data_IF_305290117274
#
_entry.id   IF_305290117274
#
_cell.length_a   1.000
_cell.length_b   1.000
_cell.length_c   1.000
_cell.angle_alpha   90.00
_cell.angle_beta   90.00
_cell.angle_gamma   90.00
#
_symmetry.space_group_name_H-M   'P 1'
#
loop_
_entity.id
_entity.type
_entity.pdbx_description
1 polymer ?
#
# COMPACT_ATOMS: atom_id res chain seq x y z
N UNK A 1 -9.04 -2.53 7.26
CA UNK A 1 -7.56 -2.62 6.76
C UNK A 1 -7.13 -4.14 6.68
N UNK A 2 -6.47 -4.62 6.16
CA UNK A 2 -6.06 -5.87 5.81
C UNK A 2 -5.19 -6.12 7.81
N UNK A 3 -5.94 -6.98 7.88
CA UNK A 3 -5.58 -7.16 9.44
C UNK A 3 -4.01 -7.74 10.17
N UNK A 4 -3.51 -8.12 9.20
CA UNK A 4 -1.88 -8.42 9.55
C UNK A 4 -0.90 -7.04 9.31
N UNK A 5 -1.81 -6.22 8.64
CA UNK A 5 -0.78 -4.95 8.50
C UNK A 5 -1.47 -3.53 9.45
N UNK A 6 -2.35 -3.56 9.51
CA UNK A 6 -3.22 -3.04 10.72
C UNK A 6 -2.64 -3.19 12.02
N UNK A 7 -2.73 -4.68 12.48
CA UNK A 7 -2.17 -4.57 13.81
C UNK A 7 -0.34 -4.73 13.77
N UNK A 8 0.89 -4.39 12.41
CA UNK A 8 1.64 -4.12 12.61
C UNK A 8 2.16 -2.54 12.83
N UNK A 9 1.17 -2.03 11.80
CA UNK A 9 1.02 -0.15 12.01
C UNK A 9 1.09 -0.14 13.35
N UNK A 10 -0.43 -0.56 14.09
CA UNK A 10 -0.54 -0.17 15.46
C UNK A 10 0.36 -0.20 16.44
N UNK A 11 1.01 -1.64 16.58
CA UNK A 11 2.83 -1.72 17.33
C UNK A 11 3.75 -0.76 16.98
N UNK A 12 3.96 -0.96 16.18
CA UNK A 12 5.08 0.45 15.48
C UNK A 12 4.75 1.39 15.80
N UNK A 13 3.15 2.13 16.34
CA UNK A 13 2.99 3.26 16.15
C UNK A 13 2.98 2.98 18.06
N UNK A 14 2.69 2.56 18.55
CA UNK A 14 2.74 2.13 20.32
C UNK A 14 4.08 1.90 20.65
N UNK A 15 5.21 1.50 19.62
CA UNK A 15 6.17 1.10 20.46
C UNK A 15 7.46 2.26 19.96
N UNK A 16 7.17 3.46 18.68
CA UNK A 16 8.50 3.53 18.24
C UNK A 16 7.37 5.56 18.06
N UNK A 17 6.50 5.47 18.87
CA UNK A 17 6.25 7.06 18.71
C UNK A 17 6.40 8.09 19.64
N UNK A 18 6.06 7.45 20.77
CA UNK A 18 6.67 8.33 22.12
C UNK A 18 8.64 8.88 21.54
N UNK A 19 9.08 7.96 20.96
CA UNK A 19 10.57 8.61 20.68
C UNK A 19 10.71 9.66 19.58
N UNK A 20 9.86 9.42 18.71
CA UNK A 20 9.50 10.04 17.42
C UNK A 20 8.90 11.86 17.87
N UNK A 21 8.26 11.18 18.98
CA UNK A 21 7.63 12.69 19.96
C UNK A 21 8.53 13.17 19.84
N UNK A 22 9.48 12.69 20.91
CA UNK A 22 10.45 13.44 21.55
C UNK A 22 11.63 14.02 20.62
N UNK A 23 12.03 13.21 19.65
CA UNK A 23 12.72 13.58 18.45
C UNK A 23 12.53 15.31 17.87
N UNK A 24 10.87 14.91 17.58
CA UNK A 24 10.38 16.14 17.11
C UNK A 24 10.36 17.39 17.73
N UNK A 25 9.83 17.42 18.87
CA UNK A 25 10.28 18.36 20.52
C UNK A 25 11.74 19.13 20.68
N UNK A 26 12.89 17.78 20.14
CA UNK A 26 13.69 18.11 20.46
C UNK A 26 14.73 19.21 19.06
N UNK A 27 13.93 18.89 18.34
CA UNK A 27 13.76 19.69 16.52
C UNK A 27 12.49 20.46 16.15
N UNK A 28 12.47 21.47 16.93
CA UNK A 28 11.32 22.48 16.23
C UNK A 28 11.32 22.92 14.57
N UNK A 29 10.69 22.71 14.36
CA UNK A 29 10.54 23.03 12.66
C UNK A 29 11.10 21.75 11.77
N UNK A 30 11.12 20.46 12.21
CA UNK A 30 11.54 19.05 11.12
C UNK A 30 9.72 18.69 11.02
N UNK A 31 9.94 17.56 9.88
CA UNK A 31 8.70 16.80 9.61
C UNK A 31 8.97 15.69 10.08
N UNK A 32 7.85 14.86 9.78
CA UNK A 32 8.38 13.46 9.51
C UNK A 32 8.05 12.49 8.67
N UNK A 33 8.47 12.15 7.97
CA UNK A 33 8.42 11.06 7.20
C UNK A 33 8.19 9.64 7.45
N UNK A 34 7.56 9.12 6.80
CA UNK A 34 7.34 7.63 6.95
C UNK A 34 7.52 7.11 5.93
N UNK A 35 8.12 6.04 5.62
CA UNK A 35 8.39 5.07 4.40
C UNK A 35 8.79 3.27 5.06
N UNK A 36 8.57 3.12 3.69
CA UNK A 36 8.47 1.41 3.53
C UNK A 36 8.46 0.81 2.47
N UNK A 37 9.51 -0.19 2.52
CA UNK A 37 8.99 -0.96 1.05
C UNK A 37 7.90 -2.38 0.81
N UNK A 38 7.48 -2.43 -0.07
CA UNK A 38 6.08 -4.44 0.16
C UNK A 38 5.24 -3.85 1.46
N UNK A 39 5.31 -5.05 2.43
CA UNK A 39 4.45 -5.41 2.99
C UNK A 39 4.62 -3.87 4.26
N UNK A 40 5.72 -3.37 3.98
CA UNK A 40 6.47 -1.74 4.92
C UNK A 40 5.55 -0.53 4.68
N UNK A 41 5.35 -1.22 3.44
CA UNK A 41 4.96 0.72 2.59
C UNK A 41 3.49 0.47 2.50
N UNK A 42 2.84 -0.80 2.73
CA UNK A 42 1.36 -1.04 3.25
C UNK A 42 1.06 -0.74 4.94
N UNK A 43 2.35 -0.98 5.61
CA UNK A 43 2.30 -0.80 7.39
C UNK A 43 2.37 0.87 7.59
N UNK A 44 3.22 1.24 6.49
CA UNK A 44 3.81 3.03 6.62
C UNK A 44 2.65 3.91 6.35
N UNK A 45 1.83 3.85 5.60
CA UNK A 45 0.43 4.12 5.19
C UNK A 45 -0.52 4.03 6.09
N UNK A 46 -0.70 2.80 6.34
CA UNK A 46 -1.73 2.48 7.99
C UNK A 46 -0.87 3.29 8.58
N UNK A 47 0.24 3.50 9.37
CA UNK A 47 1.04 3.75 10.50
C UNK A 47 0.14 5.52 10.41
N UNK A 48 1.12 6.40 9.17
CA UNK A 48 0.66 7.49 8.89
C UNK A 48 -0.65 7.75 9.54
N UNK A 49 -1.87 7.04 8.42
CA UNK A 49 -3.31 7.16 9.05
C UNK A 49 -3.56 7.40 10.75
N UNK A 50 -2.78 6.73 10.88
CA UNK A 50 -3.31 6.27 12.82
C UNK A 50 -2.60 7.92 13.41
N UNK A 51 -1.38 8.18 12.99
CA UNK A 51 -0.34 9.70 13.48
C UNK A 51 -1.06 10.62 13.25
N UNK A 52 -1.89 11.12 12.03
CA UNK A 52 -2.84 11.85 11.70
C UNK A 52 -4.17 11.56 12.35
N UNK A 53 -5.04 10.46 12.67
CA UNK A 53 -5.95 10.16 13.59
C UNK A 53 -5.94 10.81 15.16
N UNK A 54 -4.79 10.78 15.53
CA UNK A 54 -3.97 11.06 17.01
C UNK A 54 -4.05 12.74 17.10
N UNK A 55 -3.44 13.22 15.95
CA UNK A 55 -3.07 14.36 15.75
C UNK A 55 -4.79 15.49 15.51
N UNK A 56 -5.24 14.61 15.10
CA UNK A 56 -7.13 15.11 14.49
C UNK A 56 -7.90 15.30 16.08
N UNK A 57 -7.47 13.96 16.62
CA UNK A 57 -8.08 14.00 18.18
C UNK A 57 -7.61 14.98 18.94
N UNK A 58 -6.38 15.18 19.53
CA UNK A 58 -5.89 15.85 20.22
C UNK A 58 -6.32 17.79 19.91
N UNK A 59 -6.33 18.07 18.62
CA UNK A 59 -6.93 19.42 18.15
C UNK A 59 -8.86 19.50 18.63
N UNK A 60 -8.88 18.60 18.39
CA UNK A 60 -10.56 18.64 18.71
C UNK A 60 -11.10 19.14 20.27
N UNK A 61 -10.38 18.84 20.87
CA UNK A 61 -10.60 18.92 22.37
C UNK A 61 -11.94 18.05 23.04
N UNK A 62 -11.98 16.68 22.38
CA UNK A 62 -12.75 15.78 23.34
C UNK A 62 -12.22 15.07 24.20
N UNK A 63 -12.88 15.15 25.20
CA UNK A 63 -12.70 13.86 26.06
C UNK A 63 -12.87 12.96 26.07
N UNK A 64 -11.79 11.89 26.15
CA UNK A 64 -12.10 10.86 25.83
C UNK A 64 -13.51 10.11 26.60
N UNK A 65 -14.54 9.57 25.68
CA UNK A 65 -15.41 9.01 26.60
C UNK A 65 -15.24 7.98 27.47
N UNK A 66 -14.43 7.30 28.22
CA UNK A 66 -14.16 6.55 28.99
C UNK A 66 -13.26 6.82 29.98
N UNK A 67 -13.88 7.65 30.99
CA UNK A 67 -13.40 8.07 32.50
C UNK A 67 -14.15 8.74 33.30
N UNK A 68 -15.36 7.49 34.24
CA UNK A 68 -15.63 8.32 35.36
C UNK A 68 -14.22 8.82 36.13
N UNK A 69 -14.77 10.23 36.51
CA UNK A 69 -13.99 10.70 37.03
C UNK A 69 -13.35 10.25 38.31
N UNK A 70 -12.25 10.59 39.06
CA UNK A 70 -11.77 11.23 40.69
C UNK A 70 -11.24 12.17 40.35
N UNK A 71 -11.95 13.03 41.31
CA UNK A 71 -11.53 14.13 42.26
C UNK A 71 -10.06 14.05 43.22
N UNK A 72 -9.45 15.26 42.81
CA UNK A 72 -7.85 14.88 43.70
C UNK A 72 -8.12 15.13 45.34
N UNK A 73 -6.89 14.48 45.65
CA UNK A 73 -6.20 15.57 46.26
C UNK A 73 -4.62 14.45 46.80
N UNK A 74 -3.99 15.03 47.36
CA UNK A 74 -2.32 14.24 47.65
C UNK A 74 -2.62 14.76 49.50
N UNK A 75 -1.52 13.73 49.95
CA UNK A 75 -1.44 13.55 51.48
C UNK A 75 0.08 12.74 51.12
N UNK A 76 0.81 13.68 52.26
CA UNK A 76 2.21 13.17 51.90
C UNK A 76 2.89 12.32 52.86
N UNK A 77 4.31 11.68 52.65
CA UNK A 77 4.90 10.91 54.09
C UNK A 77 4.51 9.26 53.40
N UNK A 78 6.05 8.75 53.25
CA UNK A 78 7.49 8.55 53.98
C UNK A 78 8.28 7.96 53.46
N UNK A 79 9.71 8.18 53.47
CA UNK A 79 10.60 7.11 52.91
C UNK A 79 11.05 6.11 53.17
N UNK A 80 11.60 5.20 52.37
CA UNK A 80 12.91 4.34 52.24
C UNK A 80 13.27 3.61 51.40
N UNK A 81 15.23 3.11 51.05
CA UNK A 81 15.63 3.22 49.97
C UNK A 81 16.06 1.57 49.68
N UNK A 82 16.29 1.67 47.97
CA UNK A 82 17.33 0.83 47.62
C UNK A 82 17.44 1.07 46.22
N UNK A 83 18.86 1.25 45.76
CA UNK A 83 19.18 1.42 45.06
C UNK A 83 19.25 -0.27 43.93
N UNK A 84 19.12 -0.76 42.44
CA UNK A 84 19.90 -1.14 41.34
C UNK A 84 19.24 -1.46 40.35
N UNK A 85 19.83 -1.72 38.95
CA UNK A 85 19.23 -1.77 38.11
C UNK A 85 18.35 -1.49 37.08
N UNK A 86 18.89 -0.69 36.24
CA UNK A 86 18.21 0.27 35.34
C UNK A 86 17.59 -0.90 34.27
N UNK A 87 16.48 -0.97 33.63
CA UNK A 87 15.83 -1.23 32.48
C UNK A 87 14.61 -1.04 32.28
N UNK A 88 14.03 0.14 33.05
CA UNK A 88 12.85 0.94 32.76
C UNK A 88 12.21 0.48 31.55
N UNK A 89 11.17 -0.57 31.09
CA UNK A 89 10.24 -0.88 30.54
C UNK A 89 9.13 0.02 31.10
N UNK A 90 9.10 0.85 30.59
CA UNK A 90 7.38 1.87 31.45
C UNK A 90 6.68 1.02 30.63
N UNK A 91 5.59 0.83 31.48
CA UNK A 91 4.43 -0.45 31.30
C UNK A 91 3.28 1.00 31.13
N UNK A 92 3.58 1.62 29.80
CA UNK A 92 2.19 2.69 29.70
C UNK A 92 1.07 1.85 30.29
N UNK A 93 0.23 3.18 31.47
CA UNK A 93 -1.14 2.60 31.63
C UNK A 93 -1.92 3.46 30.57
N UNK A 94 -3.27 2.77 30.68
CA UNK A 94 -4.17 3.39 29.86
C UNK A 94 -4.86 4.52 30.18
N UNK A 95 -3.97 5.50 31.25
CA UNK A 95 -4.89 6.69 31.12
C UNK A 95 -3.54 8.13 30.32
N UNK A 96 -2.69 7.53 29.86
CA UNK A 96 -2.18 8.51 28.98
C UNK A 96 -2.85 9.16 27.17
N UNK A 97 -2.39 10.34 27.11
CA UNK A 97 -3.12 10.22 26.06
C UNK A 97 -2.37 9.91 24.69
N UNK A 98 -2.35 8.89 23.54
CA UNK A 98 -2.00 8.55 22.38
C UNK A 98 -0.61 9.80 22.34
N UNK A 99 0.85 9.07 22.21
CA UNK A 99 1.68 9.97 21.86
C UNK A 99 1.48 10.98 20.96
N UNK A 100 0.98 11.87 20.44
CA UNK A 100 0.95 12.66 19.39
C UNK A 100 1.99 13.84 18.95
N UNK A 101 2.02 13.65 17.43
CA UNK A 101 3.15 14.48 17.10
C UNK A 101 2.96 15.76 17.49
N UNK A 102 4.00 16.84 17.62
CA UNK A 102 3.82 18.07 18.17
C UNK A 102 3.00 19.20 16.73
N UNK A 103 2.05 20.18 17.28
CA UNK A 103 1.49 20.98 16.59
C UNK A 103 2.19 21.44 15.42
N UNK A 104 1.59 21.39 13.99
CA UNK A 104 2.48 21.67 13.17
C UNK A 104 3.27 21.42 12.25
N UNK A 105 3.77 20.05 12.99
CA UNK A 105 4.27 18.87 12.19
C UNK A 105 3.56 18.47 10.76
N UNK A 106 4.40 18.75 9.80
CA UNK A 106 4.52 18.20 8.01
C UNK A 106 4.70 17.11 8.77
N UNK A 107 3.55 15.79 8.07
CA UNK A 107 3.56 14.63 8.24
C UNK A 107 3.47 14.38 6.60
N UNK A 108 4.66 13.19 6.39
CA UNK A 108 4.52 13.01 5.12
C UNK A 108 4.98 11.17 4.42
N UNK A 109 4.19 10.62 3.94
CA UNK A 109 4.54 9.04 3.25
C UNK A 109 5.05 8.82 2.31
N UNK A 110 5.49 7.93 2.03
CA UNK A 110 6.17 7.40 0.47
C UNK A 110 6.76 6.02 0.58
N UNK A 111 5.75 5.21 0.21
CA UNK A 111 5.25 3.97 0.02
C UNK A 111 5.71 3.15 -0.87
N UNK A 112 6.89 2.30 -1.21
CA UNK A 112 7.41 1.52 -2.28
C UNK A 112 6.85 0.54 -2.30
N UNK A 113 6.31 -0.02 -3.63
CA UNK A 113 5.90 -1.11 -3.58
C UNK A 113 4.75 -1.64 -2.43
N UNK A 114 3.47 -0.77 -1.88
CA UNK A 114 2.89 -1.05 -1.10
C UNK A 114 1.55 -2.15 -1.97
N UNK A 115 1.40 -3.10 -0.94
CA UNK A 115 -0.13 -3.49 -1.27
C UNK A 115 -1.17 -3.29 -1.21
N UNK A 116 -2.31 -3.31 -1.69
CA UNK A 116 -3.62 -2.81 -0.92
C UNK A 116 -3.90 -3.71 -0.14
N UNK A 117 -3.95 -2.52 1.11
CA UNK A 117 -4.32 -2.73 2.23
C UNK A 117 -5.28 -2.18 2.95
N UNK A 118 -6.22 -1.09 2.28
CA UNK A 118 -7.26 -0.25 3.62
C UNK A 118 -8.59 -0.27 2.03
N UNK A 119 -9.61 -0.11 2.79
CA UNK A 119 -11.11 -0.15 1.74
C UNK A 119 -11.72 1.28 2.39
N UNK A 120 -11.95 1.95 1.47
CA UNK A 120 -12.54 2.90 2.35
C UNK A 120 -11.17 3.93 2.05
N UNK A 121 -11.82 5.38 2.97
CA UNK A 121 -10.78 6.77 2.49
C UNK A 121 -10.10 6.84 3.75
N UNK A 122 -9.22 6.42 3.32
CA UNK A 122 -8.03 6.42 4.52
C UNK A 122 -7.03 8.00 4.91
N UNK A 123 -7.21 8.54 6.50
CA UNK A 123 -7.04 9.93 6.62
C UNK A 123 -5.58 10.35 6.22
N UNK A 124 -4.44 9.03 6.42
CA UNK A 124 -3.33 9.25 5.87
C UNK A 124 -3.05 9.45 4.13
N UNK A 125 -4.24 8.88 3.65
CA UNK A 125 -3.88 8.63 1.95
C UNK A 125 -3.52 10.16 1.36
N UNK A 126 -4.18 11.34 1.86
CA UNK A 126 -3.87 12.78 0.94
C UNK A 126 -2.40 13.26 1.27
N UNK A 127 -1.54 12.55 1.86
CA UNK A 127 -0.17 12.95 2.50
C UNK A 127 0.94 11.88 1.65
N UNK A 128 -0.18 10.68 1.39
CA UNK A 128 0.69 9.52 1.06
C UNK A 128 1.05 9.51 -0.38
N UNK A 129 2.15 9.18 -1.02
CA UNK A 129 2.35 9.01 -2.46
C UNK A 129 3.05 7.49 -2.35
N UNK A 130 2.45 6.41 -3.23
CA UNK A 130 2.62 5.13 -3.18
C UNK A 130 3.49 5.09 -4.53
N UNK A 131 4.62 4.39 -4.95
CA UNK A 131 5.67 3.96 -5.98
C UNK A 131 4.91 2.76 -6.17
N UNK A 132 5.38 2.22 -8.02
CA UNK A 132 5.13 0.97 -8.29
C UNK A 132 6.12 1.08 -9.18
N UNK A 133 7.23 0.14 -9.69
CA UNK A 133 8.21 -0.26 -10.62
C UNK A 133 7.40 -1.42 -11.49
N UNK A 134 7.74 -0.90 -12.93
CA UNK A 134 7.27 -2.03 -13.85
C UNK A 134 5.93 -2.98 -13.69
N UNK A 135 6.31 -4.40 -13.57
CA UNK A 135 5.30 -5.21 -13.50
C UNK A 135 5.32 -5.81 -12.26
N UNK A 136 5.88 -5.27 -11.07
CA UNK A 136 5.79 -5.53 -9.74
C UNK A 136 4.21 -6.02 -9.23
N UNK A 137 4.42 -7.38 -8.72
CA UNK A 137 3.75 -8.29 -8.18
C UNK A 137 2.88 -7.57 -6.84
N UNK A 138 3.25 -6.92 -6.21
CA UNK A 138 2.96 -6.73 -4.69
C UNK A 138 1.78 -5.63 -4.84
N UNK A 139 1.93 -4.87 -5.57
CA UNK A 139 0.49 -3.49 -5.71
C UNK A 139 -0.65 -4.00 -6.14
N UNK A 140 -0.41 -5.64 -6.68
CA UNK A 140 -1.65 -6.00 -7.56
C UNK A 140 -1.99 -6.92 -6.34
N UNK A 141 -1.00 -7.83 -5.49
CA UNK A 141 -1.38 -8.49 -4.64
C UNK A 141 -2.66 -8.52 -3.69
N UNK A 142 -4.05 -9.14 -3.75
CA UNK A 142 -5.37 -9.25 -2.80
C UNK A 142 -5.81 -10.44 -3.00
N UNK A 143 -6.70 -10.74 -2.21
CA UNK A 143 -7.81 -11.90 -2.21
C UNK A 143 -8.36 -12.02 -3.19
N UNK A 144 -8.63 -10.84 -4.29
CA UNK A 144 -9.15 -11.08 -4.97
C UNK A 144 -8.63 -11.56 -6.11
N UNK A 145 -7.24 -10.57 -6.42
CA UNK A 145 -6.37 -11.25 -7.44
C UNK A 145 -6.26 -13.00 -7.25
N UNK A 146 -6.00 -13.35 -6.01
CA UNK A 146 -6.15 -15.08 -6.28
C UNK A 146 -7.16 -15.50 -6.36
N UNK A 147 -8.52 -14.86 -6.32
CA UNK A 147 -9.67 -15.39 -6.92
C UNK A 147 -10.07 -15.26 -8.12
N UNK A 148 -9.14 -14.08 -8.94
CA UNK A 148 -9.66 -13.75 -10.36
C UNK A 148 -8.48 -14.99 -11.21
N UNK A 149 -7.14 -15.10 -10.72
CA UNK A 149 -6.62 -16.07 -11.17
C UNK A 149 -7.07 -17.47 -11.22
N UNK A 150 -7.42 -17.60 -9.75
CA UNK A 150 -8.21 -19.37 -9.70
C UNK A 150 -9.22 -19.58 -10.79
N UNK A 151 -10.15 -18.40 -10.71
CA UNK A 151 -11.39 -18.25 -11.68
C UNK A 151 -10.82 -18.93 -13.25
N UNK A 152 -9.42 -17.72 -13.68
CA UNK A 152 -9.36 -18.06 -14.93
C UNK A 152 -8.74 -19.33 -15.44
N UNK A 153 -8.15 -20.19 -13.96
CA UNK A 153 -7.74 -21.31 -14.26
C UNK A 153 -8.64 -22.11 -14.23
N UNK A 154 -9.80 -22.50 -13.80
CA UNK A 154 -10.76 -23.23 -13.55
C UNK A 154 -11.25 -22.66 -15.19
N UNK A 155 -11.46 -21.82 -15.67
CA UNK A 155 -12.01 -21.60 -17.15
C UNK A 155 -11.15 -22.31 -18.16
N UNK A 156 -9.80 -22.28 -18.12
CA UNK A 156 -8.96 -22.61 -18.77
C UNK A 156 -9.07 -24.36 -19.06
N UNK A 157 -9.42 -25.01 -17.26
CA UNK A 157 -9.40 -26.72 -17.35
C UNK A 157 -10.78 -26.79 -17.87
N UNK A 158 -11.67 -25.83 -18.13
CA UNK A 158 -13.06 -26.24 -18.41
C UNK A 158 -13.22 -26.04 -20.28
N UNK A 159 -12.06 -25.38 -20.66
CA UNK A 159 -12.13 -25.14 -22.31
C UNK A 159 -11.58 -26.68 -23.00
N UNK A 160 -12.44 -26.99 -23.50
CA UNK A 160 -12.12 -28.19 -24.63
C UNK A 160 -10.91 -28.02 -25.57
N UNK A 161 -10.35 -28.46 -25.22
CA UNK A 161 -9.12 -28.64 -26.43
C UNK A 161 -8.24 -30.05 -26.48
N UNK A 162 -7.94 -30.12 -27.75
CA UNK A 162 -7.22 -31.50 -28.16
C UNK A 162 -5.60 -31.30 -27.54
N UNK A 163 -5.51 -32.76 -27.34
CA UNK A 163 -4.13 -33.06 -26.11
C UNK A 163 -2.74 -32.22 -26.57
N UNK A 164 -3.12 -32.99 -28.03
CA UNK A 164 -1.66 -32.13 -28.59
C UNK A 164 -1.27 -30.38 -28.71
N UNK A 165 -2.65 -29.84 -28.94
CA UNK A 165 -2.60 -28.14 -28.88
C UNK A 165 -2.54 -28.19 -27.64
N UNK A 166 -3.00 -28.72 -26.45
CA UNK A 166 -2.94 -28.00 -25.00
C UNK A 166 -1.11 -28.20 -25.07
N UNK A 167 -0.58 -29.60 -25.26
CA UNK A 167 0.65 -29.90 -25.00
C UNK A 167 1.64 -28.22 -25.82
N UNK A 168 1.15 -28.06 -27.56
CA UNK A 168 2.14 -26.99 -27.95
C UNK A 168 1.69 -25.61 -27.36
N UNK A 169 0.48 -25.60 -26.69
CA UNK A 169 0.01 -24.34 -25.75
C UNK A 169 1.18 -24.34 -25.17
N UNK A 170 1.03 -25.17 -24.01
CA UNK A 170 2.20 -24.82 -22.79
C UNK A 170 3.66 -25.52 -22.80
N UNK A 171 4.08 -25.98 -23.97
CA UNK A 171 5.34 -25.32 -23.92
C UNK A 171 6.14 -24.01 -24.71
N UNK A 172 4.79 -23.22 -25.25
CA UNK A 172 4.89 -22.23 -26.17
C UNK A 172 5.41 -22.27 -27.39
N UNK A 173 4.93 -23.62 -27.63
CA UNK A 173 5.30 -24.08 -29.54
C UNK A 173 4.09 -22.97 -30.31
N UNK A 174 2.51 -22.89 -30.10
CA UNK A 174 1.63 -22.58 -30.27
C UNK A 174 1.30 -21.74 -29.37
N UNK A 175 0.38 -20.25 -30.07
CA UNK A 175 -0.97 -19.57 -29.13
C UNK A 175 -1.56 -19.77 -28.92
N UNK A 176 -2.33 -19.63 -27.74
CA UNK A 176 -3.94 -20.14 -27.48
C UNK A 176 -4.50 -19.57 -28.19
N UNK A 177 -5.36 -20.80 -28.37
CA UNK A 177 -7.01 -20.23 -29.55
C UNK A 177 -7.99 -18.99 -29.09
N UNK A 178 -8.22 -18.34 -30.03
CA UNK A 178 -8.71 -16.98 -29.49
C UNK A 178 -10.01 -16.92 -28.58
N UNK A 179 -10.51 -18.17 -29.30
CA UNK A 179 -11.88 -18.83 -28.00
C UNK A 179 -11.34 -19.28 -26.85
N UNK A 180 -10.08 -19.50 -26.20
CA UNK A 180 -9.61 -19.63 -24.90
C UNK A 180 -9.53 -18.38 -24.51
N UNK A 181 -8.92 -17.18 -25.21
CA UNK A 181 -8.15 -15.80 -24.54
C UNK A 181 -9.74 -15.09 -24.49
N UNK A 182 -10.68 -15.37 -25.20
CA UNK A 182 -11.86 -14.65 -24.57
C UNK A 182 -12.34 -15.16 -23.44
N UNK A 183 -12.63 -16.98 -22.83
CA UNK A 183 -13.00 -17.05 -22.28
C UNK A 183 -12.59 -16.40 -20.84
N UNK A 184 -10.62 -16.42 -20.99
CA UNK A 184 -10.14 -15.96 -19.64
C UNK A 184 -10.28 -14.32 -19.38
N UNK A 185 -10.42 -13.69 -20.68
CA UNK A 185 -10.37 -12.56 -20.25
C UNK A 185 -11.63 -11.82 -20.47
N UNK A 186 -12.82 -12.31 -21.01
CA UNK A 186 -14.28 -11.48 -20.86
C UNK A 186 -14.66 -11.78 -19.22
N UNK A 187 -15.20 -10.54 -18.64
CA UNK A 187 -15.55 -10.62 -17.11
C UNK A 187 -17.21 -10.53 -17.00
N UNK A 188 -17.90 -10.42 -18.60
CA UNK A 188 -18.89 -10.68 -18.49
C UNK A 188 -19.92 -11.65 -18.93
N UNK A 189 -19.20 -12.99 -19.17
CA UNK A 189 -20.06 -14.20 -19.34
C UNK A 189 -18.95 -15.12 -18.07
N UNK A 190 -18.52 -14.92 -16.96
CA UNK A 190 -18.14 -15.09 -15.97
C UNK A 190 -19.94 -16.31 -15.75
N UNK A 191 -19.52 -17.67 -15.71
CA UNK A 191 -20.67 -18.24 -15.38
C UNK A 191 -21.46 -17.66 -14.20
N UNK A 192 -22.56 -16.87 -13.77
CA UNK A 192 -23.08 -16.48 -12.30
C UNK A 192 -23.29 -17.77 -11.95
N UNK A 193 -23.00 -18.99 -11.74
CA UNK A 193 -23.16 -19.94 -11.09
C UNK A 193 -22.58 -19.55 -9.48
N UNK A 194 -23.70 -19.35 -8.60
CA UNK A 194 -23.62 -19.00 -7.37
C UNK A 194 -22.65 -18.14 -6.79
N UNK A 195 -23.27 -17.11 -6.95
CA UNK A 195 -23.10 -15.89 -6.00
C UNK A 195 -23.40 -16.90 -4.68
N UNK A 196 -22.56 -17.67 -3.98
CA UNK A 196 -22.90 -18.26 -2.90
C UNK A 196 -22.77 -16.81 -1.63
N UNK A 197 -23.64 -17.05 -0.80
CA UNK A 197 -24.20 -15.94 0.23
C UNK A 197 -22.84 -15.30 1.29
N UNK A 198 -21.71 -15.52 0.49
CA UNK A 198 -20.55 -15.16 0.95
C UNK A 198 -20.66 -13.58 0.88
N UNK A 199 -20.67 -12.81 1.88
CA UNK A 199 -20.33 -11.23 1.68
C UNK A 199 -18.76 -10.86 1.03
N UNK A 200 -19.39 -10.65 -0.11
CA UNK A 200 -17.72 -10.21 -1.06
C UNK A 200 -16.98 -9.18 -0.69
N UNK A 201 -15.67 -9.92 -0.29
CA UNK A 201 -14.22 -9.21 0.65
C UNK A 201 -14.59 -7.64 0.07
N UNK A 202 -14.29 -6.63 0.79
CA UNK A 202 -14.09 -5.56 0.51
C UNK A 202 -13.21 -5.38 -0.55
N UNK A 203 -13.02 -4.94 -1.64
CA UNK A 203 -12.08 -4.36 -2.77
C UNK A 203 -11.10 -3.39 -2.08
N UNK A 204 -9.82 -3.73 -1.12
CA UNK A 204 -8.66 -3.09 -0.51
C UNK A 204 -7.90 -2.26 -2.18
N UNK A 205 -7.48 -0.96 -1.70
CA UNK A 205 -6.69 0.17 -1.95
C UNK A 205 -5.30 -0.12 -1.65
N UNK A 206 -4.05 0.46 -2.16
CA UNK A 206 -3.33 1.03 -2.03
C UNK A 206 -4.02 2.69 -0.93
N UNK A 207 -3.70 3.02 0.46
CA UNK A 207 -3.92 4.20 0.84
C UNK A 207 -3.04 5.61 0.39
N UNK A 208 -3.55 6.15 -0.78
CA UNK A 208 -2.72 7.05 -1.40
C UNK A 208 -3.24 7.96 -2.03
N UNK A 209 -2.50 9.07 -2.26
CA UNK A 209 -3.45 10.18 -3.11
C UNK A 209 -3.15 9.95 -4.69
N UNK A 210 -1.88 9.22 -4.91
CA UNK A 210 -1.54 9.13 -6.07
C UNK A 210 -0.56 7.51 -5.99
N UNK A 211 -0.71 7.11 -6.71
CA UNK A 211 0.38 6.11 -7.24
C UNK A 211 1.30 6.17 -8.45
N UNK A 212 2.17 6.70 -7.97
CA UNK A 212 3.67 6.90 -8.96
C UNK A 212 4.14 5.52 -9.93
N UNK A 213 3.74 5.20 -10.87
CA UNK A 213 3.93 4.06 -11.78
C UNK A 213 5.61 4.26 -12.49
N UNK A 214 6.96 3.48 -12.18
CA UNK A 214 7.80 3.58 -12.66
C UNK A 214 8.32 2.83 -13.83
N UNK A 215 8.94 3.53 -15.01
CA UNK A 215 8.74 2.74 -15.96
C UNK A 215 10.25 1.95 -16.20
N UNK A 216 10.64 0.99 -16.45
CA UNK A 216 12.06 0.89 -16.69
C UNK A 216 11.88 0.84 -18.25
N UNK A 217 13.31 1.67 -18.65
CA UNK A 217 13.73 1.86 -19.34
C UNK A 217 13.88 0.74 -20.87
N UNK A 218 14.27 -0.69 -20.12
CA UNK A 218 13.95 -2.15 -20.59
C UNK A 218 12.83 -2.65 -20.84
N UNK A 219 11.82 -2.13 -20.33
CA UNK A 219 10.53 -3.24 -20.20
C UNK A 219 9.52 -2.38 -21.30
N UNK A 220 10.17 -3.04 -22.23
CA UNK A 220 9.71 -2.91 -24.04
C UNK A 220 8.57 -4.20 -24.25
N UNK A 221 7.90 -4.84 -23.36
CA UNK A 221 7.14 -5.94 -23.29
C UNK A 221 5.29 -5.36 -24.09
N UNK A 222 5.30 -5.99 -25.14
CA UNK A 222 3.35 -5.70 -25.54
C UNK A 222 2.88 -5.71 -24.53
N UNK A 223 2.52 -6.51 -23.22
CA UNK A 223 2.04 -6.39 -22.41
C UNK A 223 2.00 -5.04 -21.31
N UNK A 224 2.91 -4.67 -20.91
CA UNK A 224 4.05 -3.60 -20.74
C UNK A 224 2.70 -2.25 -21.00
N UNK A 225 2.97 -2.14 -22.69
CA UNK A 225 2.59 -0.86 -23.45
C UNK A 225 0.99 -1.22 -22.97
N UNK A 226 0.38 -2.37 -23.25
CA UNK A 226 -1.13 -2.37 -23.30
C UNK A 226 -1.73 -2.04 -21.70
N UNK A 227 -0.76 -2.28 -20.73
CA UNK A 227 -1.26 -1.68 -19.28
C UNK A 227 -0.78 -0.14 -19.25
N UNK A 228 -0.27 0.22 -19.78
CA UNK A 228 0.05 1.50 -19.79
C UNK A 228 -0.70 2.12 -20.35
N UNK A 229 -1.41 2.14 -21.87
CA UNK A 229 -2.42 2.47 -22.31
C UNK A 229 -3.70 1.87 -21.20
N UNK A 230 -3.92 0.99 -20.89
CA UNK A 230 -4.98 0.87 -19.95
C UNK A 230 -5.12 1.75 -18.49
N UNK A 231 -4.39 1.93 -18.05
CA UNK A 231 -3.79 2.64 -17.14
C UNK A 231 -4.61 4.26 -17.58
N UNK A 232 -3.65 4.78 -18.92
CA UNK A 232 -3.48 6.35 -18.79
C UNK A 232 -4.64 6.53 -19.71
N UNK A 233 -5.91 5.39 -20.20
CA UNK A 233 -6.94 5.65 -20.50
C UNK A 233 -8.01 5.74 -19.52
N UNK A 234 -7.84 5.43 -18.23
CA UNK A 234 -8.60 5.61 -16.86
C UNK A 234 -8.43 6.67 -16.12
N UNK A 235 -7.22 7.41 -16.40
CA UNK A 235 -7.18 8.47 -15.82
C UNK A 235 -7.94 10.33 -16.21
N UNK A 236 -7.90 10.88 -15.26
CA UNK A 236 -7.97 12.34 -15.28
C UNK A 236 -6.94 13.01 -16.12
N UNK A 237 -7.30 14.07 -16.74
CA UNK A 237 -5.93 14.92 -17.59
C UNK A 237 -4.94 15.49 -17.02
N UNK A 238 -4.88 15.28 -16.06
CA UNK A 238 -4.06 16.16 -15.32
C UNK A 238 -2.45 15.51 -15.16
N UNK A 239 -2.49 14.05 -15.10
CA UNK A 239 -0.94 13.55 -14.82
C UNK A 239 -0.45 13.48 -16.24
N UNK A 240 0.55 13.83 -16.01
CA UNK A 240 1.52 14.37 -17.29
C UNK A 240 2.56 12.71 -17.37
N UNK A 241 2.20 12.35 -18.45
CA UNK A 241 3.12 11.19 -18.93
C UNK A 241 4.60 11.93 -19.40
N UNK A 242 5.31 11.52 -18.24
CA UNK A 242 6.91 12.39 -18.38
C UNK A 242 7.73 10.80 -18.62
N UNK A 243 8.81 10.77 -19.58
CA UNK A 243 9.88 10.22 -19.93
C UNK A 243 9.86 9.12 -18.56
N UNK A 244 9.46 7.97 -18.35
CA UNK A 244 9.61 6.98 -17.32
C UNK A 244 8.40 7.42 -15.94
N UNK A 245 7.65 7.87 -16.34
CA UNK A 245 6.62 8.12 -15.36
C UNK A 245 5.24 8.21 -15.91
N UNK A 246 4.23 7.34 -15.03
CA UNK A 246 3.04 7.60 -15.48
C UNK A 246 2.37 7.41 -13.76
N UNK A 247 1.57 8.45 -13.41
CA UNK A 247 0.77 8.15 -12.45
C UNK A 247 -0.60 8.04 -12.29
N UNK A 248 -1.05 7.56 -11.57
CA UNK A 248 -2.93 6.94 -11.60
C UNK A 248 -3.08 6.77 -10.13
N UNK A 249 -4.54 6.98 -9.85
CA UNK A 249 -5.50 6.75 -8.74
C UNK A 249 -5.11 5.40 -8.68
N UNK A 250 -5.09 5.00 -6.82
CA UNK A 250 -5.29 3.85 -6.78
C UNK A 250 -6.36 3.04 -6.50
N UNK A 251 -7.36 3.75 -7.21
CA UNK A 251 -8.74 2.85 -7.84
C UNK A 251 -8.39 2.34 -8.94
N UNK A 252 -7.84 3.06 -9.86
CA UNK A 252 -7.26 2.55 -11.65
C UNK A 252 -6.29 1.40 -11.61
N UNK A 253 -5.31 1.28 -10.95
CA UNK A 253 -4.50 0.33 -9.96
C UNK A 253 -5.16 -0.82 -9.69
N UNK A 254 -6.03 -0.93 -8.71
CA UNK A 254 -6.87 -2.01 -8.33
C UNK A 254 -7.85 -2.49 -9.06
N UNK A 255 -8.06 -1.91 -10.24
CA UNK A 255 -9.31 -1.95 -10.81
C UNK A 255 -8.02 -2.85 -12.59
N UNK A 256 -7.21 -2.94 -12.42
CA UNK A 256 -6.37 -3.91 -13.28
C UNK A 256 -6.20 -5.55 -12.97
N UNK A 257 -6.80 -5.68 -14.56
CA UNK A 257 -6.83 -7.32 -14.30
C UNK A 257 -5.77 -8.08 -14.08
N UNK A 258 -5.40 -9.03 -13.26
CA UNK A 258 -4.52 -9.70 -12.86
C UNK A 258 -4.03 -10.77 -14.06
N UNK A 259 -2.24 -10.60 -14.29
CA UNK A 259 -1.93 -10.84 -14.98
C UNK A 259 -0.63 -11.44 -14.75
N UNK A 260 0.29 -11.99 -15.84
CA UNK A 260 1.65 -12.95 -15.41
C UNK A 260 2.85 -12.20 -16.29
N UNK A 261 3.59 -11.42 -15.38
CA UNK A 261 4.88 -10.77 -16.20
C UNK A 261 6.06 -11.77 -15.83
N UNK A 262 7.42 -12.27 -16.34
CA UNK A 262 8.26 -12.96 -16.27
C UNK A 262 9.22 -12.01 -15.24
N UNK A 263 8.76 -10.85 -15.01
CA UNK A 263 9.56 -9.59 -14.54
C UNK A 263 8.53 -9.57 -13.31
N UNK A 264 7.60 -9.89 -12.64
CA UNK A 264 6.95 -8.87 -11.71
C UNK A 264 7.34 -9.21 -10.50
N UNK A 265 8.43 -10.59 -10.29
CA UNK A 265 9.33 -10.38 -8.80
C UNK A 265 10.43 -9.91 -9.11
N UNK A 266 10.99 -9.59 -10.54
CA UNK A 266 12.09 -9.19 -10.54
C UNK A 266 12.08 -7.63 -10.58
N UNK A 267 11.50 -6.71 -10.82
CA UNK A 267 10.61 -5.98 -10.42
C UNK A 267 10.05 -5.21 -8.98
N UNK A 268 9.88 -6.13 -7.73
CA UNK A 268 9.50 -5.79 -6.60
C UNK A 268 11.46 -5.71 -5.82
N UNK A 269 12.26 -5.73 -6.51
CA UNK A 269 13.60 -5.81 -5.86
C UNK A 269 13.84 -4.08 -5.28
N UNK A 270 14.25 -4.00 -4.82
CA UNK A 270 15.04 -2.38 -4.53
C UNK A 270 15.34 -1.67 -5.42
N UNK A 271 16.54 -2.97 -6.02
CA UNK A 271 17.57 -2.41 -7.08
C UNK A 271 16.53 -1.87 -8.45
N UNK A 272 15.53 -2.67 -8.52
CA UNK A 272 14.90 -2.59 -9.35
C UNK A 272 13.66 -0.67 -8.98
N UNK A 273 13.41 -0.63 -8.19
CA UNK A 273 13.12 0.94 -7.70
C UNK A 273 13.86 2.40 -7.93
N UNK A 274 15.08 1.86 -7.54
CA UNK A 274 16.46 2.79 -7.23
C UNK A 274 16.77 2.94 -8.81
N UNK A 275 16.77 2.04 -9.61
CA UNK A 275 16.91 1.72 -10.94
C UNK A 275 16.27 3.12 -11.72
N UNK A 276 15.20 3.02 -11.44
CA UNK A 276 13.66 3.44 -12.15
C UNK A 276 14.07 5.06 -11.43
N UNK A 277 13.75 5.09 -10.45
CA UNK A 277 14.18 6.40 -9.35
C UNK A 277 15.02 7.12 -10.36
N UNK A 278 16.26 6.90 -10.77
CA UNK A 278 17.31 6.98 -10.74
C UNK A 278 17.15 7.80 -12.18
N UNK A 279 16.84 6.91 -13.03
CA UNK A 279 16.75 7.24 -14.51
C UNK A 279 15.58 8.22 -14.51
N UNK A 280 13.83 8.32 -13.72
CA UNK A 280 13.24 9.49 -13.71
C UNK A 280 13.95 10.75 -13.06
N UNK A 281 14.88 10.54 -12.63
CA UNK A 281 15.53 11.78 -11.94
C UNK A 281 16.63 12.62 -13.10
N UNK A 282 17.14 11.52 -14.02
CA UNK A 282 17.94 12.05 -14.80
C UNK A 282 17.46 12.57 -16.10
N UNK A 283 15.86 12.34 -16.51
CA UNK A 283 15.20 12.26 -17.26
C UNK A 283 14.53 14.22 -17.24
N UNK A 284 14.88 14.71 -15.91
CA UNK A 284 14.15 16.20 -15.83
C UNK A 284 15.64 17.41 -16.29
N UNK A 285 16.84 16.63 -15.93
CA UNK A 285 17.75 17.54 -16.27
C UNK A 285 18.36 17.89 -17.95
N UNK A 286 17.59 17.16 -18.81
CA UNK A 286 18.14 17.18 -20.27
C UNK A 286 16.60 18.31 -21.33
N UNK A 287 16.21 18.93 -20.55
CA UNK A 287 15.25 19.92 -21.03
C UNK A 287 15.72 21.48 -21.01
N UNK A 288 16.71 21.10 -20.47
CA UNK A 288 17.00 23.32 -19.84
C UNK A 288 18.17 23.27 -20.17
N UNK A 289 18.54 23.04 -21.72
CA UNK A 289 20.65 23.63 -22.10
C UNK A 289 19.87 23.39 -23.48
#
# INVERSE_FOLDING_TARGET
AHHGMALAARELHRQAMPAVVDALEAHPGYGLVVTGHSMGGGAAALLTTLILHDARATKRGFGWPFGLGAKSKPSAEDGDAKASSSSSMTTMTNADPPPCVPQGTSVRCFAFAPPPVFAGDALGASVTQAYCCGDDVVPHLSVNAVRDVLEALSRVDAFEMPVRTTLAVAVGAKPPPQGLVDVVTDRSNAPRRTRSSVAVAPKLRIPASRVVLLHRADNRSAAARMRRRRLSARHDASYAETSGVTACSPEALADVLTYFSPDMVSDHFFSSYERALAQAAGSSSAENV
#
